data_IF_540600244947
#
_entry.id   IF_540600244947
#
_cell.length_a   1.000
_cell.length_b   1.000
_cell.length_c   1.000
_cell.angle_alpha   90.00
_cell.angle_beta   90.00
_cell.angle_gamma   90.00
#
_symmetry.space_group_name_H-M   'P 1'
#
loop_
_entity.id
_entity.type
_entity.pdbx_description
1 polymer ?
#
# COMPACT_ATOMS: atom_id res chain seq x y z
N UNK A 1 -10.67 19.51 4.39
CA UNK A 1 -11.44 18.02 3.66
C UNK A 1 -10.64 16.64 3.28
N UNK A 2 -11.80 15.96 3.49
CA UNK A 2 -11.32 14.39 3.16
C UNK A 2 -12.51 13.60 2.01
N UNK A 3 -11.82 13.54 0.54
CA UNK A 3 -12.57 13.01 0.05
C UNK A 3 -12.29 11.81 -0.44
N UNK A 4 -13.58 10.64 -0.08
CA UNK A 4 -13.13 9.69 0.68
C UNK A 4 -13.68 8.89 -0.75
N UNK A 5 -13.65 8.17 -1.29
CA UNK A 5 -14.47 6.78 -2.19
C UNK A 5 -15.40 7.08 -3.67
N UNK A 6 -14.59 7.73 -4.30
CA UNK A 6 -15.50 7.80 -5.44
C UNK A 6 -15.00 6.54 -6.44
N UNK A 7 -15.55 5.36 -6.60
CA UNK A 7 -15.77 4.29 -6.76
C UNK A 7 -16.06 4.21 -8.62
N UNK A 8 -15.36 3.44 -9.26
CA UNK A 8 -15.47 3.77 -10.15
C UNK A 8 -15.67 4.74 -11.26
N UNK A 9 -15.94 4.91 -12.51
CA UNK A 9 -15.84 5.77 -13.52
C UNK A 9 -16.91 6.68 -13.10
N UNK A 10 -18.37 6.98 -12.65
CA UNK A 10 -18.98 7.24 -12.05
C UNK A 10 -18.76 8.32 -11.19
N UNK A 11 -18.00 8.06 -10.03
CA UNK A 11 -17.37 8.41 -8.64
C UNK A 11 -16.50 9.30 -9.34
N UNK A 12 -15.74 9.04 -10.42
CA UNK A 12 -14.67 9.53 -10.98
C UNK A 12 -14.71 11.05 -11.91
N UNK A 13 -15.85 10.79 -12.64
CA UNK A 13 -16.96 11.74 -13.52
C UNK A 13 -17.40 12.71 -12.36
N UNK A 14 -18.03 12.01 -11.22
CA UNK A 14 -18.84 12.98 -10.07
C UNK A 14 -17.34 14.06 -9.28
N UNK A 15 -16.24 13.77 -9.51
CA UNK A 15 -14.98 14.19 -8.79
C UNK A 15 -14.29 15.31 -9.78
N UNK A 16 -14.05 14.83 -11.37
CA UNK A 16 -13.87 15.99 -12.29
C UNK A 16 -15.10 16.85 -12.35
N UNK A 17 -16.61 16.74 -12.04
CA UNK A 17 -17.14 17.77 -12.16
C UNK A 17 -16.97 18.89 -10.55
N UNK A 18 -17.20 18.23 -9.80
CA UNK A 18 -16.33 18.64 -8.29
C UNK A 18 -14.64 19.51 -8.90
N UNK A 19 -14.17 18.98 -8.87
CA UNK A 19 -12.64 19.75 -9.04
C UNK A 19 -12.83 21.28 -9.32
N UNK A 20 -12.98 21.80 -10.58
CA UNK A 20 -13.09 22.84 -10.56
C UNK A 20 -14.08 23.64 -10.13
N UNK A 21 -15.14 23.10 -9.52
CA UNK A 21 -15.82 23.93 -8.58
C UNK A 21 -15.47 23.80 -6.77
N UNK A 22 -14.80 23.01 -6.79
CA UNK A 22 -13.61 23.04 -5.21
C UNK A 22 -12.77 24.38 -5.33
N UNK A 23 -13.53 24.92 -4.67
CA UNK A 23 -12.58 26.84 -4.37
C UNK A 23 -11.00 26.31 -3.90
N UNK A 24 -10.92 25.52 -3.24
CA UNK A 24 -9.71 24.94 -2.66
C UNK A 24 -9.04 23.85 -2.59
N UNK A 25 -8.54 22.81 -3.83
CA UNK A 25 -7.54 21.91 -3.44
C UNK A 25 -6.55 21.70 -2.92
N UNK A 26 -5.81 23.05 -2.16
CA UNK A 26 -5.15 23.02 -1.07
C UNK A 26 -5.54 22.21 0.29
N UNK A 27 -7.04 22.23 0.69
CA UNK A 27 -7.64 21.58 1.75
C UNK A 27 -7.22 19.92 1.50
N UNK A 28 -7.41 19.64 0.74
CA UNK A 28 -7.49 18.23 0.62
C UNK A 28 -6.20 17.54 1.35
N UNK A 29 -6.59 16.79 2.34
CA UNK A 29 -5.76 16.14 2.27
C UNK A 29 -5.26 14.65 3.04
N UNK A 30 -6.28 13.98 1.88
CA UNK A 30 -6.87 12.58 1.77
C UNK A 30 -7.54 12.27 0.49
N UNK A 31 -6.90 11.23 -0.02
CA UNK A 31 -7.44 10.76 -0.92
C UNK A 31 -7.31 9.36 -1.46
N UNK A 32 -8.70 8.85 -1.56
CA UNK A 32 -8.65 7.63 -1.81
C UNK A 32 -9.25 7.39 -3.58
N UNK A 33 -9.07 6.94 -4.12
CA UNK A 33 -9.14 6.73 -5.63
C UNK A 33 -9.51 5.54 -6.23
N UNK A 34 -10.50 5.10 -6.49
CA UNK A 34 -10.65 4.03 -7.40
C UNK A 34 -10.60 4.67 -8.88
N UNK A 35 -9.39 4.40 -10.44
CA UNK A 35 -9.61 4.96 -11.40
C UNK A 35 -10.51 3.93 -12.40
N UNK A 36 -11.27 3.02 -11.89
CA UNK A 36 -11.89 2.16 -12.58
C UNK A 36 -10.64 1.91 -13.93
N UNK A 37 -11.33 1.50 -14.68
CA UNK A 37 -10.74 1.11 -15.92
C UNK A 37 -9.92 2.39 -16.99
N UNK A 38 -8.84 2.45 -17.41
CA UNK A 38 -8.36 3.19 -18.47
C UNK A 38 -8.87 2.75 -19.53
N UNK A 39 -9.54 3.72 -20.18
CA UNK A 39 -9.82 3.50 -21.65
C UNK A 39 -9.32 4.48 -22.31
N UNK A 40 -9.36 4.40 -23.22
CA UNK A 40 -8.93 5.42 -24.21
C UNK A 40 -9.90 6.76 -25.05
N UNK A 41 -11.46 6.90 -24.15
CA UNK A 41 -12.21 7.60 -23.98
C UNK A 41 -12.13 8.72 -22.77
N UNK A 42 -11.80 8.18 -21.79
CA UNK A 42 -11.32 9.03 -20.63
C UNK A 42 -9.96 9.35 -20.47
N UNK A 43 -8.90 9.12 -21.28
CA UNK A 43 -7.33 9.25 -20.92
C UNK A 43 -6.79 10.76 -20.65
N UNK A 44 -7.54 12.09 -21.44
CA UNK A 44 -7.42 13.30 -20.77
C UNK A 44 -7.75 13.61 -19.36
N UNK A 45 -8.84 13.06 -19.22
CA UNK A 45 -9.37 13.26 -18.07
C UNK A 45 -8.38 13.14 -16.77
N UNK A 46 -7.72 11.20 -16.81
CA UNK A 46 -6.78 10.96 -16.07
C UNK A 46 -5.76 11.94 -16.10
N UNK A 47 -5.10 12.15 -17.04
CA UNK A 47 -3.92 12.99 -17.64
C UNK A 47 -3.60 14.17 -16.73
N UNK A 48 -4.94 14.75 -17.28
CA UNK A 48 -5.59 16.41 -16.18
C UNK A 48 -5.44 16.01 -14.59
N UNK A 49 -6.01 15.68 -14.46
CA UNK A 49 -6.08 14.71 -12.67
C UNK A 49 -4.65 15.14 -11.94
N UNK A 50 -4.04 13.92 -12.87
CA UNK A 50 -2.91 13.59 -12.02
C UNK A 50 -1.70 14.44 -12.69
N UNK A 51 -1.91 15.90 -13.36
CA UNK A 51 -1.38 16.79 -13.26
C UNK A 51 -1.73 17.63 -12.35
N UNK A 52 -3.14 17.76 -12.40
CA UNK A 52 -2.94 18.73 -11.06
C UNK A 52 -3.22 18.24 -9.40
N UNK A 53 -2.76 17.27 -9.23
CA UNK A 53 -2.00 16.75 -7.66
C UNK A 53 -0.82 17.74 -7.60
N UNK A 54 -0.54 18.41 -7.97
CA UNK A 54 0.30 19.89 -7.44
C UNK A 54 -0.10 20.43 -6.56
N UNK A 55 -1.73 20.50 -7.17
CA UNK A 55 -2.68 21.86 -6.44
C UNK A 55 -3.11 21.38 -5.05
N UNK A 56 -2.84 20.15 -4.58
CA UNK A 56 -3.27 19.48 -3.45
C UNK A 56 -2.16 19.42 -2.51
N UNK A 57 -1.54 20.44 -2.48
CA UNK A 57 -0.22 20.57 -1.35
C UNK A 57 -0.43 20.12 -0.38
N UNK A 58 -1.61 20.26 0.11
CA UNK A 58 -1.23 19.19 2.17
C UNK A 58 -1.86 17.77 1.53
N UNK A 59 -1.79 17.09 0.58
CA UNK A 59 -2.46 15.89 0.66
C UNK A 59 -1.05 15.03 1.17
N UNK A 60 -1.75 14.37 2.24
CA UNK A 60 -0.70 13.55 2.96
C UNK A 60 -1.07 11.98 2.95
N UNK A 61 -2.62 11.37 2.59
CA UNK A 61 -2.90 10.14 2.37
C UNK A 61 -2.89 9.79 0.75
N UNK A 62 -2.45 8.87 -0.15
CA UNK A 62 -2.99 8.70 -1.49
C UNK A 62 -3.16 7.47 -1.76
N UNK A 63 -4.28 7.02 -1.98
CA UNK A 63 -4.90 5.14 -2.04
C UNK A 63 -5.32 5.48 -3.52
N UNK A 64 -4.60 4.86 -4.48
CA UNK A 64 -4.88 4.46 -5.95
C UNK A 64 -5.42 2.73 -6.11
N UNK A 65 -6.80 2.89 -6.72
CA UNK A 65 -7.08 1.65 -7.26
C UNK A 65 -7.92 1.38 -8.25
N UNK A 66 -8.38 0.82 -8.87
CA UNK A 66 -8.84 0.33 -9.97
C UNK A 66 -8.68 -0.95 -11.08
N UNK A 67 -8.67 -1.27 -12.64
CA UNK A 67 -8.22 -1.98 -13.11
C UNK A 67 -6.52 -1.89 -13.41
N UNK A 68 -6.41 -2.94 -14.01
CA UNK A 68 -5.02 -2.89 -14.30
C UNK A 68 -4.76 -1.87 -15.47
N UNK A 69 -3.64 -0.80 -15.53
CA UNK A 69 -3.57 -0.11 -16.84
C UNK A 69 -3.01 -1.34 -17.88
N UNK A 70 -3.67 -0.74 -19.05
CA UNK A 70 -3.33 -1.56 -20.43
C UNK A 70 -2.04 -1.31 -21.18
N UNK A 71 -1.61 -1.91 -21.94
CA UNK A 71 -0.29 -1.66 -22.77
C UNK A 71 -0.65 -0.69 -23.06
N UNK A 72 -1.31 -0.22 -24.38
CA UNK A 72 -1.28 1.18 -24.84
C UNK A 72 -1.84 2.11 -23.67
N UNK A 73 -2.29 2.42 -22.77
CA UNK A 73 -2.25 3.03 -22.01
C UNK A 73 -1.04 3.68 -20.96
N UNK A 74 0.13 2.69 -21.21
CA UNK A 74 1.22 3.15 -20.45
C UNK A 74 1.44 4.81 -19.61
N UNK A 75 1.43 5.52 -20.73
CA UNK A 75 1.45 7.04 -20.21
C UNK A 75 0.77 7.42 -19.14
N UNK A 76 -0.38 6.78 -18.85
CA UNK A 76 -1.18 7.49 -17.78
C UNK A 76 -0.30 6.74 -16.63
N UNK A 77 0.57 5.64 -16.62
CA UNK A 77 1.23 5.65 -15.63
C UNK A 77 2.14 6.38 -15.08
N UNK A 78 3.03 6.95 -16.12
CA UNK A 78 3.65 8.05 -15.97
C UNK A 78 3.43 9.58 -15.46
N UNK A 79 2.07 9.71 -15.86
CA UNK A 79 1.31 11.06 -15.02
C UNK A 79 1.10 10.19 -13.66
N UNK A 80 0.92 9.24 -13.41
CA UNK A 80 0.69 8.60 -12.23
C UNK A 80 1.82 9.23 -11.24
N UNK A 81 3.04 8.96 -11.86
CA UNK A 81 4.49 8.19 -10.97
C UNK A 81 4.79 9.91 -11.21
N UNK A 82 4.46 11.22 -12.41
CA UNK A 82 4.96 12.63 -12.00
C UNK A 82 4.24 13.19 -11.24
N UNK A 83 2.72 12.85 -11.12
CA UNK A 83 1.42 13.39 -9.88
C UNK A 83 2.37 13.27 -8.82
N UNK A 84 2.50 12.28 -8.56
CA UNK A 84 2.69 11.49 -6.83
C UNK A 84 4.04 11.93 -6.63
N UNK A 85 5.32 11.88 -7.27
CA UNK A 85 6.72 12.74 -7.07
C UNK A 85 6.19 14.36 -6.61
N UNK A 86 5.42 14.88 -6.67
CA UNK A 86 5.66 16.40 -6.93
C UNK A 86 4.82 16.49 -5.28
N UNK A 87 4.05 15.92 -5.08
CA UNK A 87 3.19 15.74 -3.34
C UNK A 87 4.07 15.56 -2.32
N UNK A 88 4.81 17.13 -2.17
CA UNK A 88 6.05 16.73 -1.07
C UNK A 88 5.66 16.92 0.53
N UNK A 89 4.15 16.74 0.82
CA UNK A 89 3.64 16.27 2.23
C UNK A 89 3.26 14.81 2.30
N UNK A 90 3.47 14.06 1.11
CA UNK A 90 2.91 12.84 1.06
C UNK A 90 3.28 11.72 2.05
N UNK A 91 2.68 10.85 3.45
CA UNK A 91 2.92 10.10 3.91
C UNK A 91 2.38 8.99 3.92
N UNK A 92 1.48 8.91 2.97
CA UNK A 92 1.03 7.70 3.08
C UNK A 92 0.71 7.87 1.24
N UNK A 93 1.47 6.01 0.39
CA UNK A 93 1.14 6.01 -0.50
C UNK A 93 0.75 4.27 -0.51
N UNK A 94 -0.84 4.50 -1.08
CA UNK A 94 -1.04 3.09 -1.49
C UNK A 94 -1.70 2.40 -3.07
N UNK A 95 -1.07 1.53 -3.45
CA UNK A 95 -1.24 1.38 -4.98
C UNK A 95 -2.56 -0.23 -5.04
N UNK A 96 -2.89 -0.52 -5.66
CA UNK A 96 -3.91 -1.67 -5.98
C UNK A 96 -4.58 -1.57 -7.60
N UNK A 97 -4.06 -3.28 -8.16
CA UNK A 97 -3.84 -3.54 -8.97
C UNK A 97 -3.65 -3.17 -10.53
N UNK A 98 -3.45 -1.56 -10.51
CA UNK A 98 -2.89 -0.16 -11.39
C UNK A 98 -2.10 -1.03 -11.92
N UNK A 99 -0.66 -1.36 -11.12
CA UNK A 99 0.71 -1.62 -11.45
C UNK A 99 0.99 -3.08 -12.61
N UNK A 100 -0.38 -4.38 -12.31
CA UNK A 100 -0.50 -5.51 -12.72
C UNK A 100 0.15 -5.81 -14.01
N UNK A 101 0.34 -4.59 -15.17
CA UNK A 101 0.82 -4.82 -16.98
C UNK A 101 1.74 -3.68 -16.86
N UNK A 102 2.40 -2.90 -15.93
CA UNK A 102 3.12 -1.81 -15.90
C UNK A 102 4.72 -2.88 -16.21
N UNK A 103 5.60 -2.41 -16.91
CA UNK A 103 6.59 -2.70 -17.31
C UNK A 103 7.72 -2.69 -15.66
N UNK A 104 8.97 -3.49 -15.48
CA UNK A 104 9.31 -3.33 -14.20
C UNK A 104 10.26 -1.69 -14.44
N UNK A 105 10.81 -1.74 -15.52
CA UNK A 105 11.72 -0.30 -16.00
C UNK A 105 10.71 1.06 -15.77
N UNK A 106 9.66 1.02 -15.42
CA UNK A 106 8.37 1.95 -14.97
C UNK A 106 7.85 1.46 -13.62
N UNK A 107 8.19 0.74 -13.05
CA UNK A 107 8.29 0.58 -11.50
C UNK A 107 9.00 1.06 -10.74
N UNK A 108 10.17 0.79 -11.26
CA UNK A 108 11.50 0.87 -11.05
C UNK A 108 11.60 2.63 -10.68
N UNK A 109 11.44 3.52 -11.98
CA UNK A 109 10.89 4.95 -11.82
C UNK A 109 10.12 5.29 -10.95
N UNK A 110 8.61 4.15 -10.10
CA UNK A 110 8.11 4.64 -9.56
C UNK A 110 8.31 4.69 -8.28
N UNK A 111 9.55 3.78 -8.04
CA UNK A 111 9.96 3.74 -6.73
C UNK A 111 11.34 4.57 -6.23
N UNK A 112 12.00 4.73 -7.55
CA UNK A 112 13.17 5.45 -7.68
C UNK A 112 12.40 7.11 -6.94
N UNK A 113 11.27 7.82 -7.11
CA UNK A 113 10.77 8.74 -7.66
C UNK A 113 10.03 9.45 -6.12
N UNK A 114 9.59 8.02 -5.42
CA UNK A 114 8.61 8.28 -4.34
C UNK A 114 9.50 9.80 -3.40
N UNK A 115 7.95 9.92 -3.05
CA UNK A 115 9.02 11.43 -1.92
C UNK A 115 9.41 10.65 -0.92
N UNK A 116 10.09 11.19 -0.16
CA UNK A 116 11.13 11.10 0.64
C UNK A 116 10.17 11.30 2.37
N UNK A 117 9.02 11.60 2.22
CA UNK A 117 8.05 12.39 3.41
C UNK A 117 7.52 10.67 3.83
N UNK A 118 7.54 9.52 2.99
CA UNK A 118 6.50 8.81 2.98
C UNK A 118 6.90 7.85 3.97
N UNK A 119 5.98 7.70 5.55
CA UNK A 119 5.86 6.65 6.21
C UNK A 119 5.26 5.52 6.40
N UNK A 120 4.13 5.52 5.10
CA UNK A 120 3.16 4.13 4.99
C UNK A 120 3.37 4.05 3.48
N UNK A 121 3.79 2.63 2.73
CA UNK A 121 3.88 2.07 1.69
C UNK A 121 2.87 0.58 1.46
N UNK A 122 1.83 1.16 0.80
CA UNK A 122 1.47 -0.17 0.24
C UNK A 122 1.49 -0.41 -1.15
N UNK A 123 1.27 -1.51 -1.70
CA UNK A 123 1.66 -2.55 -3.10
C UNK A 123 0.92 -3.71 -2.66
N UNK A 124 -0.08 -3.70 -3.85
CA UNK A 124 -1.63 -4.56 -3.67
C UNK A 124 -1.41 -5.21 -5.45
N UNK A 125 -1.56 -6.15 -4.90
CA UNK A 125 -1.94 -7.40 -6.75
C UNK A 125 -0.83 -6.94 -7.94
N UNK A 126 0.20 -6.73 -7.63
CA UNK A 126 1.45 -6.45 -8.62
C UNK A 126 2.27 -7.70 -8.83
N UNK A 127 1.67 -7.97 -10.46
CA UNK A 127 3.21 -9.57 -10.72
C UNK A 127 4.14 -8.56 -10.82
N UNK A 128 4.50 -7.31 -10.73
CA UNK A 128 5.62 -7.21 -11.78
C UNK A 128 6.82 -6.29 -10.50
N UNK A 129 6.02 -5.77 -9.54
CA UNK A 129 7.08 -5.45 -8.40
C UNK A 129 7.87 -6.84 -7.87
N UNK A 130 9.42 -6.29 -8.08
CA UNK A 130 9.97 -7.25 -7.80
C UNK A 130 11.21 -6.58 -6.51
N UNK A 131 12.43 -7.44 -6.30
CA UNK A 131 13.38 -7.13 -5.18
C UNK A 131 14.06 -6.23 -5.49
N UNK A 132 14.23 -5.83 -6.77
CA UNK A 132 14.75 -4.02 -6.95
C UNK A 132 14.09 -3.16 -6.58
N UNK A 133 12.55 -3.44 -6.86
CA UNK A 133 11.83 -2.59 -6.10
C UNK A 133 12.06 -2.22 -4.73
N UNK A 134 12.66 -3.01 -3.98
CA UNK A 134 12.71 -2.94 -2.37
C UNK A 134 13.78 -2.16 -2.51
N UNK A 135 14.77 -2.65 -3.06
CA UNK A 135 16.26 -2.15 -3.07
C UNK A 135 16.01 -0.57 -3.33
N UNK A 136 15.06 -0.01 -4.17
CA UNK A 136 15.00 1.55 -4.61
C UNK A 136 14.07 2.13 -3.63
N UNK A 137 13.24 1.10 -2.78
CA UNK A 137 12.30 2.00 -1.71
C UNK A 137 12.67 2.32 -0.38
N UNK A 138 13.74 1.07 -0.04
CA UNK A 138 14.46 1.14 1.09
C UNK A 138 15.49 2.52 1.04
N UNK A 139 16.13 2.50 0.02
CA UNK A 139 17.52 3.42 -0.11
C UNK A 139 16.53 4.95 0.04
N UNK A 140 15.25 5.26 -0.95
CA UNK A 140 14.33 6.35 -1.29
C UNK A 140 13.66 6.49 0.11
N UNK A 141 12.91 5.77 0.33
CA UNK A 141 12.22 6.02 1.68
C UNK A 141 12.75 5.34 3.36
N UNK A 142 13.69 5.95 3.82
CA UNK A 142 14.43 5.34 5.19
C UNK A 142 13.58 5.68 6.22
N UNK A 143 12.40 6.06 6.07
CA UNK A 143 11.35 6.93 7.25
C UNK A 143 10.29 6.23 7.21
N UNK A 144 10.31 4.89 6.89
CA UNK A 144 8.89 4.02 6.60
C UNK A 144 8.65 3.61 8.16
N UNK A 145 7.57 3.27 8.52
CA UNK A 145 6.91 2.55 9.45
C UNK A 145 6.19 2.08 9.44
N UNK A 146 5.22 1.56 8.16
CA UNK A 146 4.42 0.34 7.28
C UNK A 146 4.90 0.13 6.26
N UNK A 147 4.78 -1.46 5.69
CA UNK A 147 4.94 -1.53 4.66
C UNK A 147 3.79 -2.64 4.56
N UNK A 148 2.87 -2.83 3.29
CA UNK A 148 1.84 -3.84 3.30
C UNK A 148 2.50 -4.17 1.90
N UNK A 149 2.59 -5.43 1.69
CA UNK A 149 3.16 -5.99 0.16
C UNK A 149 2.32 -7.52 0.03
N UNK A 150 1.20 -7.02 -1.01
CA UNK A 150 0.07 -8.82 -1.33
C UNK A 150 0.20 -8.66 -2.64
N UNK A 151 0.57 -9.93 -2.63
CA UNK A 151 -0.25 -10.56 -3.95
C UNK A 151 0.93 -10.53 -5.09
N UNK A 152 2.30 -9.92 -4.17
CA UNK A 152 3.53 -9.49 -5.36
C UNK A 152 4.53 -10.92 -5.64
N UNK A 153 3.88 -11.53 -6.65
CA UNK A 153 4.41 -13.05 -7.05
C UNK A 153 5.73 -13.40 -7.47
N UNK A 154 6.42 -11.60 -7.59
CA UNK A 154 7.91 -11.78 -7.67
C UNK A 154 9.08 -11.20 -7.09
N UNK A 155 8.02 -11.27 -5.69
CA UNK A 155 8.89 -10.48 -4.75
C UNK A 155 9.16 -11.53 -3.74
N UNK A 156 10.75 -11.95 -3.58
CA UNK A 156 11.07 -12.81 -2.60
C UNK A 156 11.61 -12.76 -1.06
N UNK A 157 11.07 -13.81 -0.32
CA UNK A 157 11.38 -13.86 0.91
C UNK A 157 13.04 -12.61 1.79
N UNK A 158 13.90 -12.78 0.44
CA UNK A 158 15.42 -12.29 1.23
C UNK A 158 15.06 -10.82 0.65
N UNK A 159 14.05 -10.37 -0.06
CA UNK A 159 14.01 -8.23 -0.56
C UNK A 159 12.94 -8.24 0.55
N UNK A 160 11.98 -8.94 1.22
CA UNK A 160 11.36 -8.67 2.71
C UNK A 160 12.58 -8.55 3.82
N UNK A 161 13.71 -9.68 3.92
CA UNK A 161 14.19 -9.60 5.04
C UNK A 161 15.61 -8.11 4.65
N UNK A 162 15.63 -7.80 3.95
CA UNK A 162 16.43 -6.52 3.10
C UNK A 162 15.43 -5.61 4.25
N UNK A 163 14.10 -5.31 3.66
CA UNK A 163 12.89 -4.19 3.76
C UNK A 163 13.63 -4.26 5.95
N UNK A 164 13.36 -5.20 6.26
CA UNK A 164 13.11 -5.50 7.83
C UNK A 164 14.58 -5.18 8.02
N UNK A 165 15.77 -4.96 8.06
CA UNK A 165 17.22 -4.64 8.07
C UNK A 165 17.59 -3.82 7.71
N UNK A 166 16.71 -3.11 6.86
CA UNK A 166 17.12 -1.41 6.38
C UNK A 166 16.15 -0.52 6.61
N UNK A 167 14.98 -1.00 7.03
CA UNK A 167 14.31 0.25 8.03
C UNK A 167 14.08 0.06 9.16
N UNK A 168 14.51 1.18 9.61
CA UNK A 168 14.94 0.93 11.13
C UNK A 168 13.57 1.97 12.02
N UNK A 169 12.88 2.34 11.16
CA UNK A 169 11.62 3.01 11.90
C UNK A 169 10.09 1.99 11.50
N UNK A 170 10.49 0.95 11.13
CA UNK A 170 9.59 -0.46 10.60
C UNK A 170 8.99 -1.12 11.51
N UNK A 171 7.43 -0.18 11.69
CA UNK A 171 6.20 -1.11 12.99
C UNK A 171 5.08 -1.48 12.66
N UNK A 172 5.30 -1.93 11.46
CA UNK A 172 4.23 -2.23 10.35
C UNK A 172 4.57 -3.49 9.31
N UNK A 173 4.00 -4.27 9.16
CA UNK A 173 4.78 -5.26 8.19
C UNK A 173 3.80 -6.16 7.72
N UNK A 174 2.81 -6.16 6.72
CA UNK A 174 2.37 -7.24 5.97
C UNK A 174 2.97 -7.37 4.98
N UNK A 175 2.86 -8.72 4.74
CA UNK A 175 3.66 -10.08 3.62
C UNK A 175 2.42 -10.98 3.13
N UNK A 176 1.91 -10.99 2.41
CA UNK A 176 0.84 -12.19 2.41
C UNK A 176 0.72 -12.05 0.80
N UNK A 177 0.42 -13.75 0.51
CA UNK A 177 -0.17 -13.88 -0.92
C UNK A 177 1.27 -13.76 -2.08
N UNK A 178 2.28 -14.01 -1.38
CA UNK A 178 3.57 -13.99 -2.12
C UNK A 178 4.35 -15.14 -1.99
N UNK A 179 3.55 -16.08 -1.78
CA UNK A 179 4.06 -17.90 -1.49
C UNK A 179 4.44 -18.01 -0.25
N UNK A 180 4.79 -19.30 0.29
CA UNK A 180 4.92 -19.51 1.40
C UNK A 180 6.73 -19.14 2.07
N UNK A 181 6.07 -18.63 3.12
CA UNK A 181 7.09 -17.91 4.31
C UNK A 181 8.12 -18.75 4.43
N UNK A 182 9.33 -18.61 5.19
CA UNK A 182 10.27 -19.73 5.60
C UNK A 182 10.10 -19.28 7.03
N UNK A 183 10.29 -20.26 7.73
CA UNK A 183 10.76 -20.46 9.38
C UNK A 183 11.88 -18.81 9.54
N UNK A 184 12.94 -18.79 9.23
CA UNK A 184 14.19 -18.05 8.98
C UNK A 184 13.17 -16.51 9.08
N UNK A 185 12.14 -16.03 8.29
CA UNK A 185 11.12 -14.90 8.31
C UNK A 185 10.76 -14.67 9.63
N UNK A 186 9.89 -15.73 10.53
CA UNK A 186 9.48 -15.61 11.45
C UNK A 186 10.82 -15.96 12.39
N UNK A 187 11.87 -16.31 12.69
CA UNK A 187 12.76 -15.78 13.47
C UNK A 187 13.29 -14.67 13.17
N UNK A 188 13.38 -13.63 12.32
CA UNK A 188 13.82 -12.72 11.76
C UNK A 188 12.88 -11.62 12.34
N UNK A 189 11.20 -11.82 12.37
CA UNK A 189 10.49 -10.90 12.60
C UNK A 189 10.52 -11.06 14.42
N UNK A 190 10.83 -12.47 14.63
CA UNK A 190 10.77 -12.83 16.39
C UNK A 190 11.83 -11.79 17.35
N UNK A 191 12.41 -11.45 16.66
CA UNK A 191 14.31 -10.95 16.82
C UNK A 191 14.25 -9.36 17.46
N UNK A 192 14.30 -9.11 18.56
CA UNK A 192 14.53 -7.78 18.90
C UNK A 192 15.60 -6.90 18.80
N UNK A 193 16.63 -7.59 18.14
CA UNK A 193 18.05 -6.98 17.66
C UNK A 193 17.53 -6.44 16.14
N UNK A 194 17.10 -7.58 15.53
CA UNK A 194 17.04 -7.69 13.75
C UNK A 194 15.83 -6.92 12.91
N UNK A 195 14.83 -6.48 14.19
CA UNK A 195 13.65 -5.89 14.24
C UNK A 195 12.97 -4.78 15.10
N UNK A 196 13.96 -4.07 15.61
CA UNK A 196 13.53 -3.39 16.65
C UNK A 196 12.43 -2.79 17.36
N UNK A 197 12.04 -2.18 16.08
CA UNK A 197 11.01 -1.41 16.19
C UNK A 197 9.40 -2.28 15.74
N UNK A 198 9.62 -3.14 15.39
CA UNK A 198 8.62 -4.05 14.84
C UNK A 198 6.99 -3.91 16.48
N UNK A 199 6.08 -3.64 15.64
CA UNK A 199 4.89 -3.96 16.77
C UNK A 199 3.92 -4.73 16.24
N UNK A 200 3.60 -4.87 15.00
CA UNK A 200 2.61 -5.77 14.22
C UNK A 200 3.35 -6.18 12.91
N UNK A 201 2.84 -7.53 12.62
CA UNK A 201 3.40 -8.32 11.61
C UNK A 201 1.93 -9.10 11.25
N UNK A 202 1.54 -9.25 9.87
CA UNK A 202 0.75 -10.35 9.31
C UNK A 202 1.70 -11.01 8.23
N UNK A 203 2.25 -12.47 8.16
CA UNK A 203 2.96 -13.00 7.27
C UNK A 203 2.20 -14.12 7.08
N UNK A 204 2.22 -13.85 6.03
CA UNK A 204 0.84 -15.03 4.93
C UNK A 204 1.46 -15.85 4.00
N UNK A 205 0.75 -16.73 3.26
CA UNK A 205 0.60 -18.03 1.98
C UNK A 205 1.61 -18.75 2.80
N UNK A 206 1.43 -19.08 3.97
CA UNK A 206 2.20 -20.61 4.78
C UNK A 206 0.79 -21.70 4.16
N UNK A 207 1.52 -23.05 4.17
CA UNK A 207 0.55 -23.76 3.86
C UNK A 207 0.57 -25.14 5.02
N UNK A 208 1.09 -24.97 5.96
CA UNK A 208 0.56 -25.62 6.89
C UNK A 208 1.53 -24.20 8.44
N UNK A 209 0.90 -24.59 9.24
CA UNK A 209 1.10 -24.34 10.75
C UNK A 209 3.21 -24.47 10.79
N UNK A 210 3.12 -23.67 11.49
CA UNK A 210 4.97 -22.78 12.29
C UNK A 210 5.02 -24.69 13.01
N UNK A 211 6.41 -25.01 12.96
CA UNK A 211 6.85 -25.68 14.30
C UNK A 211 7.08 -24.92 15.24
N UNK A 212 7.00 -26.29 16.26
CA UNK A 212 7.09 -25.95 17.81
C UNK A 212 7.66 -24.99 18.01
N UNK A 213 9.59 -25.11 17.30
CA UNK A 213 10.55 -24.16 17.71
C UNK A 213 10.14 -22.66 17.50
N UNK A 214 9.28 -22.45 16.71
CA UNK A 214 9.45 -20.84 16.23
C UNK A 214 8.26 -20.57 17.15
N UNK A 215 7.20 -20.91 17.21
CA UNK A 215 6.01 -20.23 18.00
C UNK A 215 6.28 -19.95 19.82
N UNK A 216 7.34 -20.67 20.30
CA UNK A 216 7.52 -19.50 21.21
C UNK A 216 8.42 -18.11 21.38
N UNK A 217 9.05 -18.41 20.08
CA UNK A 217 9.93 -17.39 19.73
C UNK A 217 8.98 -15.86 19.40
N UNK A 218 8.15 -15.82 18.70
CA UNK A 218 7.05 -14.71 18.32
C UNK A 218 6.07 -15.05 19.20
N UNK A 219 5.47 -15.97 20.17
CA UNK A 219 5.03 -15.52 21.87
C UNK A 219 5.69 -14.71 22.73
N UNK A 220 7.21 -14.73 22.50
CA UNK A 220 8.20 -13.99 23.84
C UNK A 220 8.27 -12.71 23.21
N UNK A 221 7.75 -12.31 21.72
CA UNK A 221 7.83 -10.86 21.39
C UNK A 221 6.74 -10.40 21.38
N UNK A 222 5.88 -10.86 20.36
CA UNK A 222 3.85 -10.84 20.23
C UNK A 222 2.91 -11.64 21.29
N UNK A 223 2.54 -10.75 22.33
CA UNK A 223 1.41 -11.43 22.94
C UNK A 223 0.62 -11.97 22.54
N UNK A 224 -0.08 -11.71 21.19
CA UNK A 224 -0.81 -12.21 20.19
C UNK A 224 -0.43 -12.15 19.24
N UNK A 225 -0.46 -13.68 18.93
CA UNK A 225 -0.12 -14.69 17.55
C UNK A 225 -1.44 -15.54 17.35
N UNK A 226 -2.13 -15.13 16.26
CA UNK A 226 -3.24 -15.78 15.26
C UNK A 226 -2.82 -16.42 14.46
N UNK A 227 -3.15 -17.94 13.79
CA UNK A 227 -3.27 -18.16 12.57
C UNK A 227 -4.60 -18.21 11.67
N UNK A 228 -4.71 -17.75 10.96
CA UNK A 228 -5.91 -17.66 10.27
C UNK A 228 -5.66 -18.28 9.08
N UNK A 229 -6.51 -19.59 8.86
CA UNK A 229 -6.70 -20.32 7.46
C UNK A 229 -7.85 -19.58 6.76
N UNK A 230 -7.61 -19.64 5.93
CA UNK A 230 -8.26 -19.00 4.25
C UNK A 230 -9.06 -20.22 3.68
N UNK A 231 -10.95 -20.09 3.85
CA UNK A 231 -11.20 -21.69 2.72
C UNK A 231 -11.04 -20.92 1.45
N UNK A 232 -9.92 -20.82 0.80
CA UNK A 232 -9.50 -20.37 -0.84
C UNK A 232 -8.61 -22.02 -1.42
N UNK A 233 -9.25 -21.84 -2.47
CA UNK A 233 -8.46 -23.02 -3.43
C UNK A 233 -6.95 -23.01 -3.46
N UNK A 234 -6.79 -22.27 -3.04
CA UNK A 234 -4.94 -22.58 -2.26
C UNK A 234 -4.41 -22.84 -0.85
N UNK A 235 -5.63 -22.91 -0.03
CA UNK A 235 -5.97 -23.14 1.53
C UNK A 235 -4.42 -22.23 2.28
N UNK A 236 -4.02 -20.81 1.27
CA UNK A 236 -3.57 -20.43 1.97
C UNK A 236 -3.80 -20.20 3.76
N UNK A 237 -3.00 -19.90 4.24
CA UNK A 237 -2.83 -19.35 5.91
C UNK A 237 -2.18 -18.24 6.00
N UNK A 238 -2.22 -17.45 7.15
CA UNK A 238 -1.47 -16.46 7.60
C UNK A 238 -1.56 -16.18 8.87
N UNK A 239 0.18 -15.47 9.84
CA UNK A 239 0.12 -15.47 10.72
C UNK A 239 -0.08 -13.80 11.36
N UNK A 240 -1.35 -13.64 12.18
CA UNK A 240 -0.88 -12.48 11.93
C UNK A 240 -0.74 -12.03 13.83
N UNK A 241 0.16 -11.30 14.21
CA UNK A 241 1.44 -11.29 15.34
C UNK A 241 1.15 -9.92 16.02
N UNK A 242 1.21 -9.43 17.22
CA UNK A 242 0.32 -8.19 17.13
C UNK A 242 1.33 -7.80 18.99
N UNK A 243 1.85 -6.63 19.64
CA UNK A 243 2.69 -6.46 20.80
C UNK A 243 1.62 -4.98 21.15
N UNK A 244 0.93 -4.06 20.27
CA UNK A 244 0.50 -3.36 20.26
C UNK A 244 -0.92 -3.36 19.01
N UNK A 245 -2.01 -2.95 19.91
CA UNK A 245 -3.49 -3.52 19.21
C UNK A 245 -3.47 -2.19 17.78
N UNK A 246 -3.34 -1.41 18.15
CA UNK A 246 -3.40 0.10 17.10
C UNK A 246 -2.58 -0.53 16.07
N UNK A 247 -1.36 -0.80 16.78
CA UNK A 247 -0.62 -1.01 15.04
C UNK A 247 -0.62 -2.11 14.27
N UNK A 248 -1.87 -2.54 15.02
CA UNK A 248 -2.17 -4.25 13.92
C UNK A 248 -3.56 -3.36 13.19
N UNK A 249 -4.38 -2.70 13.82
CA UNK A 249 -5.55 -2.22 13.06
C UNK A 249 -5.24 -1.24 12.10
N UNK A 250 -4.31 -0.54 12.27
CA UNK A 250 -3.35 0.23 11.08
C UNK A 250 -2.94 -0.41 9.72
N UNK A 251 -2.55 -1.51 10.11
CA UNK A 251 -1.65 -2.51 9.37
C UNK A 251 -3.10 -3.14 8.75
N UNK A 252 -3.82 -3.58 9.48
CA UNK A 252 -5.69 -3.87 8.61
C UNK A 252 -6.17 -3.04 7.21
N UNK A 253 -6.20 -1.66 8.04
CA UNK A 253 -7.16 -0.25 7.60
C UNK A 253 -5.64 -0.22 6.05
N UNK A 254 -4.48 -0.35 6.25
CA UNK A 254 -3.38 -0.09 5.18
C UNK A 254 -3.73 -0.84 3.69
N UNK A 255 -4.73 -1.47 4.00
CA UNK A 255 -5.12 -1.87 2.78
C UNK A 255 -6.47 -1.76 1.82
N UNK A 256 -7.03 -1.02 2.39
CA UNK A 256 -8.41 -0.68 2.38
C UNK A 256 -8.46 0.74 3.85
N UNK A 257 -8.07 1.93 2.69
CA UNK A 257 -7.90 3.38 3.87
C UNK A 257 -9.62 3.41 4.82
N UNK A 258 -9.43 3.57 5.81
CA UNK A 258 -10.61 4.07 6.72
C UNK A 258 -10.44 5.18 7.20
N UNK A 259 -9.63 5.20 7.94
CA UNK A 259 -9.14 6.80 8.57
C UNK A 259 -8.56 8.41 8.14
N UNK A 260 -9.15 8.91 8.31
CA UNK A 260 -8.30 10.58 7.27
C UNK A 260 -7.72 11.33 8.84
N UNK A 261 -6.18 10.96 8.21
CA UNK A 261 -5.01 11.58 9.45
C UNK A 261 -5.57 13.03 10.00
N UNK A 262 -6.59 13.83 9.29
CA UNK A 262 -6.54 15.18 9.76
C UNK A 262 -7.70 15.23 10.82
N UNK A 263 -9.21 14.56 10.24
CA UNK A 263 -10.32 14.06 11.45
C UNK A 263 -10.61 13.33 11.69
N UNK A 264 -9.64 12.71 11.48
CA UNK A 264 -9.76 11.53 12.85
C UNK A 264 -11.30 10.52 12.53
N UNK A 265 -11.86 10.94 11.26
CA UNK A 265 -12.86 9.92 10.63
C UNK A 265 -12.83 9.08 10.02
N UNK A 266 -13.87 8.20 10.09
CA UNK A 266 -14.09 7.03 8.88
C UNK A 266 -14.38 7.60 7.85
N UNK A 267 -13.60 7.09 6.54
CA UNK A 267 -13.60 7.40 5.24
C UNK A 267 -15.02 6.93 4.82
N UNK A 268 -16.29 6.76 5.23
CA UNK A 268 -17.14 6.34 4.46
C UNK A 268 -17.44 6.64 3.31
N UNK A 269 -17.44 5.35 2.42
CA UNK A 269 -17.94 4.93 0.98
C UNK A 269 -19.19 6.34 0.68
N UNK A 270 -19.06 7.45 -0.44
CA UNK A 270 -19.91 7.95 -0.99
C UNK A 270 -20.86 6.73 -1.53
N UNK A 271 -21.52 5.90 -0.84
CA UNK A 271 -22.45 5.23 -1.14
C UNK A 271 -23.62 6.13 -2.22
N UNK A 272 -23.84 5.47 -3.23
CA UNK A 272 -24.68 6.16 -4.32
C UNK A 272 -26.34 6.78 -3.80
N UNK A 273 -26.52 6.97 -2.60
CA UNK A 273 -28.45 6.79 -1.97
C UNK A 273 -28.55 7.74 -1.80
N UNK A 274 -27.78 9.21 -2.66
CA UNK A 274 -28.44 10.70 -2.42
C UNK A 274 -27.64 11.50 -3.61
N UNK A 275 -28.35 11.37 -4.87
CA UNK A 275 -28.42 11.86 -5.77
C UNK A 275 -29.44 11.77 -7.15
#
# INVERSE_FOLDING_TARGET
MCMTDLVGEAGYRALLEALPRMVDLSAISTLQLDVGSFRTTNYRSYEHFFNALIYMENLRSLFLSGRAIAHHSLHMWSCVVRGVAQLSKLEFLGVQELCKNIPPENIDQMCTTLPTTLISFAMISSNRFSDDNIHHLVQRCPKLELLNLRGLRKLRPAAVELAIRSLPRLRRLAVCRMGPMSESMYRLVADKCLAPSLEAAILGGNKAPLSAEVLPLLHARFPTVMFICYSSRWKESEYCMWRVQEAYMQLMASSWFTDCPGCGKDVSIIEDDDF
#
